data_IF_672843073826
#
_entry.id   IF_672843073826
#
_cell.length_a   1.000
_cell.length_b   1.000
_cell.length_c   1.000
_cell.angle_alpha   90.00
_cell.angle_beta   90.00
_cell.angle_gamma   90.00
#
_symmetry.space_group_name_H-M   'P 1'
#
loop_
_entity.id
_entity.type
_entity.pdbx_description
1 polymer ?
#
# COMPACT_ATOMS: atom_id res chain seq x y z
N UNK A 1 -22.99 -4.52 -22.41
CA UNK A 1 -22.27 -5.28 -23.15
C UNK A 1 -20.51 -5.03 -23.10
N UNK A 2 -19.68 -5.52 -22.26
CA UNK A 2 -18.51 -4.95 -22.00
C UNK A 2 -17.49 -5.39 -23.13
N UNK A 3 -17.07 -4.47 -24.02
CA UNK A 3 -16.51 -4.82 -25.10
C UNK A 3 -15.06 -5.10 -24.70
N UNK A 4 -14.01 -5.93 -25.43
CA UNK A 4 -13.08 -5.99 -25.16
C UNK A 4 -11.95 -4.91 -25.04
N UNK A 5 -12.29 -3.90 -25.72
CA UNK A 5 -11.79 -2.49 -25.37
C UNK A 5 -12.13 -2.07 -23.92
N UNK A 6 -12.97 -2.00 -23.43
CA UNK A 6 -13.04 -1.57 -21.95
C UNK A 6 -12.71 -2.77 -21.10
N UNK A 7 -12.09 -3.59 -21.22
CA UNK A 7 -11.41 -4.83 -20.62
C UNK A 7 -10.23 -4.33 -20.74
N UNK A 8 -9.63 -3.79 -21.88
CA UNK A 8 -8.08 -3.46 -21.89
C UNK A 8 -7.37 -2.55 -21.31
N UNK A 9 -8.43 -1.20 -21.52
CA UNK A 9 -8.54 -0.52 -20.71
C UNK A 9 -8.54 0.01 -19.31
N UNK A 10 -9.30 -1.27 -19.12
CA UNK A 10 -9.53 -1.72 -17.30
C UNK A 10 -8.51 -2.13 -16.72
N UNK A 11 -7.75 -3.28 -17.69
CA UNK A 11 -6.54 -3.92 -17.14
C UNK A 11 -5.15 -3.20 -17.33
N UNK A 12 -5.12 -2.40 -17.98
CA UNK A 12 -4.30 -1.26 -18.20
C UNK A 12 -4.41 -0.15 -17.27
N UNK A 13 -5.62 0.41 -16.73
CA UNK A 13 -5.80 0.79 -15.79
C UNK A 13 -5.54 0.49 -14.05
N UNK A 14 -5.96 -0.18 -13.99
CA UNK A 14 -5.33 -1.86 -12.69
C UNK A 14 -4.42 -1.91 -12.41
N UNK A 15 -3.43 -2.04 -13.96
CA UNK A 15 -2.09 -2.13 -13.93
C UNK A 15 -1.22 -0.87 -13.65
N UNK A 16 -1.98 0.21 -13.67
CA UNK A 16 -1.18 1.50 -13.52
C UNK A 16 -1.28 1.94 -12.09
N UNK A 17 -2.32 1.53 -11.71
CA UNK A 17 -2.98 1.90 -9.93
C UNK A 17 -1.89 0.74 -9.30
N UNK A 18 -1.90 -0.25 -9.76
CA UNK A 18 -0.88 -1.24 -8.85
C UNK A 18 0.64 -1.08 -8.99
N UNK A 19 0.92 -0.57 -10.18
CA UNK A 19 2.90 0.46 -10.35
C UNK A 19 2.88 1.33 -9.41
N UNK A 20 1.95 1.94 -9.35
CA UNK A 20 1.90 3.72 -8.43
C UNK A 20 1.76 3.09 -7.03
N UNK A 21 1.14 2.02 -6.64
CA UNK A 21 1.26 1.40 -5.23
C UNK A 21 2.41 1.13 -5.11
N UNK A 22 2.74 0.25 -5.61
CA UNK A 22 4.22 -0.67 -5.36
C UNK A 22 5.54 0.70 -5.25
N UNK A 23 5.41 1.56 -6.09
CA UNK A 23 6.04 2.67 -6.41
C UNK A 23 6.16 3.49 -4.77
N UNK A 24 5.33 3.79 -4.65
CA UNK A 24 4.66 4.69 -3.15
C UNK A 24 5.14 3.77 -1.85
N UNK A 25 5.05 2.35 -2.02
CA UNK A 25 5.56 1.65 -0.88
C UNK A 25 6.53 1.84 -1.23
N UNK A 26 7.60 1.19 -2.02
CA UNK A 26 8.98 1.46 -2.10
C UNK A 26 9.71 2.79 -1.96
N UNK A 27 9.10 3.74 -2.35
CA UNK A 27 9.86 5.19 -1.39
C UNK A 27 9.11 5.49 -0.21
N UNK A 28 8.50 5.11 0.48
CA UNK A 28 7.59 5.67 1.66
C UNK A 28 8.88 4.05 2.65
N UNK A 29 9.23 2.76 2.22
CA UNK A 29 9.97 1.86 2.73
C UNK A 29 11.69 2.23 2.66
N UNK A 30 11.96 3.71 1.92
CA UNK A 30 13.36 4.06 1.83
C UNK A 30 13.70 4.56 2.87
N UNK A 31 14.49 4.91 3.65
CA UNK A 31 14.67 5.09 5.48
C UNK A 31 15.38 6.95 5.11
N UNK A 32 15.88 7.11 3.33
CA UNK A 32 17.00 8.07 3.41
C UNK A 32 15.99 9.02 2.43
N UNK A 33 14.60 8.55 2.20
CA UNK A 33 13.60 9.44 1.49
C UNK A 33 12.29 9.93 2.31
N UNK A 34 11.90 9.25 3.08
CA UNK A 34 11.36 8.95 4.09
C UNK A 34 11.62 8.31 5.61
N UNK A 35 11.59 9.40 6.52
CA UNK A 35 11.55 8.77 7.73
C UNK A 35 11.17 8.02 8.48
N UNK A 36 10.99 7.42 8.98
CA UNK A 36 10.29 6.56 9.45
C UNK A 36 8.84 6.43 10.00
N UNK A 37 8.91 7.68 11.34
CA UNK A 37 8.28 8.72 11.91
C UNK A 37 7.21 9.18 10.68
N UNK A 38 7.53 9.80 9.58
CA UNK A 38 6.75 10.45 8.32
C UNK A 38 6.40 9.44 7.53
N UNK A 39 6.37 8.01 7.87
CA UNK A 39 5.90 7.18 7.07
C UNK A 39 4.40 7.15 6.95
N UNK A 40 3.67 7.38 5.94
CA UNK A 40 2.04 7.39 5.73
C UNK A 40 1.64 6.26 4.46
N UNK A 41 0.31 5.65 5.33
CA UNK A 41 -0.22 4.68 4.92
C UNK A 41 -0.95 5.37 3.80
N UNK A 42 -1.18 4.74 2.20
CA UNK A 42 -2.67 5.06 1.78
C UNK A 42 -3.55 4.95 2.44
N UNK A 43 -4.88 5.62 2.78
CA UNK A 43 -6.11 5.67 3.71
C UNK A 43 -6.63 4.06 3.32
N UNK A 44 -7.00 4.07 1.66
CA UNK A 44 -8.17 2.36 1.56
C UNK A 44 -6.83 1.20 1.66
N UNK A 45 -5.67 1.31 2.51
CA UNK A 45 -4.94 0.21 2.89
C UNK A 45 -5.13 0.48 4.21
N UNK A 46 -5.22 1.13 5.04
CA UNK A 46 -5.82 1.24 6.19
C UNK A 46 -6.79 0.16 6.68
N UNK A 47 -8.00 0.73 5.45
CA UNK A 47 -9.49 0.19 5.53
C UNK A 47 -9.51 -1.02 5.07
N UNK A 48 -8.55 -1.67 4.15
CA UNK A 48 -8.62 -2.85 3.94
C UNK A 48 -7.54 -3.46 5.32
N UNK A 49 -6.77 -3.52 5.58
CA UNK A 49 -6.40 -4.15 6.56
C UNK A 49 -7.32 -4.78 8.01
N UNK A 50 -8.30 -3.31 8.45
CA UNK A 50 -9.28 -3.47 9.01
C UNK A 50 -9.80 -4.42 8.71
N UNK A 51 -10.12 -4.61 7.43
CA UNK A 51 -11.42 -5.16 7.11
C UNK A 51 -11.14 -7.21 6.56
N UNK A 52 -9.81 -7.01 6.45
CA UNK A 52 -9.14 -8.52 6.05
C UNK A 52 -7.78 -8.07 7.11
N UNK A 53 -7.62 -8.45 8.10
CA UNK A 53 -6.66 -9.12 9.28
C UNK A 53 -5.58 -9.30 8.14
N UNK A 54 -5.61 -10.25 7.24
CA UNK A 54 -4.26 -11.03 6.62
C UNK A 54 -3.20 -10.46 5.89
N UNK A 55 -4.17 -9.10 5.74
CA UNK A 55 -3.16 -7.77 4.81
C UNK A 55 -2.32 -6.80 5.92
N UNK A 56 -2.56 -7.04 7.04
CA UNK A 56 -1.83 -5.93 8.57
C UNK A 56 -0.07 -6.01 7.87
N UNK A 57 0.35 -6.99 7.37
CA UNK A 57 1.72 -7.26 7.45
C UNK A 57 2.71 -6.42 6.45
N UNK A 58 1.22 -6.04 5.67
CA UNK A 58 1.52 -5.29 3.94
C UNK A 58 1.54 -3.80 4.08
N UNK A 59 2.49 -3.13 3.27
CA UNK A 59 2.28 -1.69 3.05
C UNK A 59 3.65 -1.22 4.04
N UNK A 60 3.16 -0.21 5.11
CA UNK A 60 3.91 0.46 5.96
C UNK A 60 4.02 -0.13 7.12
N UNK A 61 4.70 -0.65 7.44
CA UNK A 61 4.60 -1.63 8.81
C UNK A 61 5.23 -0.90 9.73
N UNK A 62 4.37 -0.43 10.74
CA UNK A 62 4.45 0.38 12.06
C UNK A 62 5.53 -0.86 12.62
N UNK A 63 6.76 -0.73 12.63
CA UNK A 63 8.19 -1.40 13.29
C UNK A 63 7.66 -0.84 14.42
N UNK A 64 7.01 0.28 15.20
CA UNK A 64 6.51 0.72 16.76
C UNK A 64 5.33 0.15 17.41
N UNK A 65 5.16 -1.38 17.25
CA UNK A 65 4.89 -1.70 18.50
C UNK A 65 5.57 -1.37 19.66
N UNK A 66 5.39 -0.35 20.71
CA UNK A 66 6.68 -0.06 21.52
C UNK A 66 7.07 -0.99 22.22
N UNK A 67 8.12 -1.54 22.27
CA UNK A 67 8.47 -2.52 23.51
C UNK A 67 8.00 -2.42 24.22
N UNK A 68 6.98 -3.58 24.91
CA UNK A 68 6.51 -3.43 25.98
C UNK A 68 7.72 -4.09 27.01
N UNK A 69 7.92 -2.79 28.02
CA UNK A 69 8.85 -3.61 29.06
C UNK A 69 10.21 -4.00 29.32
N UNK A 70 11.21 -3.19 29.25
CA UNK A 70 12.36 -3.42 30.16
C UNK A 70 13.39 -2.63 30.24
#
# INVERSE_FOLDING_TARGET
MVNKRTVTELSLFAGLIVSMHVAYYTIQNNPSLVAPHQRQELFYVRWLKEKIPALRPYGVTDDKTPKADQ
#
